data_IF_264250662701
#
_entry.id   IF_264250662701
#
_cell.length_a   1.000
_cell.length_b   1.000
_cell.length_c   1.000
_cell.angle_alpha   90.00
_cell.angle_beta   90.00
_cell.angle_gamma   90.00
#
_symmetry.space_group_name_H-M   'P 1'
#
loop_
_entity.id
_entity.type
_entity.pdbx_description
1 polymer ?
#
# COMPACT_ATOMS: atom_id res chain seq x y z
N UNK A 1 2.82 8.56 -6.91
CA UNK A 1 1.84 8.20 -7.47
C UNK A 1 1.07 9.03 -8.84
N UNK A 2 0.82 10.75 -8.68
CA UNK A 2 0.05 11.24 -9.22
C UNK A 2 0.67 11.36 -11.19
N UNK A 3 2.01 11.41 -11.50
CA UNK A 3 2.75 10.92 -12.55
C UNK A 3 2.14 9.96 -13.16
N UNK A 4 2.20 8.84 -12.66
CA UNK A 4 1.86 7.51 -13.44
C UNK A 4 0.65 7.53 -14.19
N UNK A 5 -0.77 8.44 -12.86
CA UNK A 5 -2.11 8.40 -13.24
C UNK A 5 -2.60 9.63 -14.26
N UNK A 6 -1.18 10.60 -14.43
CA UNK A 6 -1.55 11.30 -15.05
C UNK A 6 -0.91 10.81 -16.99
N UNK A 7 0.12 9.70 -16.77
CA UNK A 7 0.80 9.27 -17.98
C UNK A 7 -0.46 8.04 -18.40
N UNK A 8 -1.45 7.46 -17.57
CA UNK A 8 -1.91 6.67 -18.47
C UNK A 8 -3.20 7.28 -18.60
N UNK A 9 -3.80 8.46 -18.15
CA UNK A 9 -4.65 9.13 -18.03
C UNK A 9 -4.82 9.92 -19.62
N UNK A 10 -3.22 10.29 -20.11
CA UNK A 10 -3.19 10.78 -21.48
C UNK A 10 -2.47 9.66 -22.15
N UNK A 11 -2.70 8.88 -21.88
CA UNK A 11 -2.33 7.66 -23.04
C UNK A 11 -3.89 7.16 -23.10
N UNK A 12 -4.54 7.06 -22.35
CA UNK A 12 -6.11 6.37 -22.97
C UNK A 12 -7.25 7.75 -22.98
N UNK A 13 -6.81 9.12 -22.86
CA UNK A 13 -7.44 9.89 -22.98
C UNK A 13 -8.91 9.92 -22.01
N UNK A 14 -8.98 9.77 -20.82
CA UNK A 14 -9.67 9.70 -19.58
C UNK A 14 -9.94 11.18 -19.41
N UNK A 15 -11.55 10.94 -19.23
CA UNK A 15 -11.65 12.20 -18.24
C UNK A 15 -10.95 11.89 -16.79
N UNK A 16 -10.42 12.88 -16.67
CA UNK A 16 -9.10 12.38 -15.45
C UNK A 16 -9.19 13.59 -14.25
N UNK A 17 -10.07 13.65 -12.91
CA UNK A 17 -10.24 14.03 -11.87
C UNK A 17 -8.92 13.79 -10.64
N UNK A 18 -7.78 14.94 -10.91
CA UNK A 18 -6.95 14.49 -9.38
C UNK A 18 -7.53 15.39 -8.00
N UNK A 19 -7.14 14.44 -7.43
CA UNK A 19 -7.66 14.64 -6.20
C UNK A 19 -6.57 14.66 -5.11
N UNK A 20 -6.38 16.13 -5.05
CA UNK A 20 -5.31 16.66 -4.18
C UNK A 20 -5.99 17.11 -2.18
N UNK A 21 -5.51 15.69 -1.35
CA UNK A 21 -5.82 16.00 -0.54
C UNK A 21 -4.72 16.67 0.87
N UNK A 22 -5.27 17.62 1.20
CA UNK A 22 -4.63 18.23 2.42
C UNK A 22 -5.24 17.57 3.20
N UNK A 23 -3.31 17.51 4.45
CA UNK A 23 -3.53 16.67 5.69
C UNK A 23 -4.69 17.38 6.51
N UNK A 24 -5.32 18.14 6.69
CA UNK A 24 -6.16 18.55 6.87
C UNK A 24 -7.26 18.38 7.01
N UNK A 25 -7.35 18.41 6.09
CA UNK A 25 -9.03 17.83 5.40
C UNK A 25 -9.09 16.52 5.42
N UNK A 26 -7.93 15.22 5.36
CA UNK A 26 -8.13 14.28 5.63
C UNK A 26 -8.29 13.66 7.13
N UNK A 27 -7.39 14.75 7.80
CA UNK A 27 -7.71 14.41 9.38
C UNK A 27 -9.60 15.13 9.69
N UNK A 28 -9.81 15.88 9.09
CA UNK A 28 -11.60 16.55 9.65
C UNK A 28 -12.14 15.24 9.12
N UNK A 29 -11.45 14.46 7.90
CA UNK A 29 -12.95 13.35 7.18
C UNK A 29 -12.55 12.01 8.05
N UNK A 30 -12.05 11.86 8.57
CA UNK A 30 -11.08 10.68 9.46
C UNK A 30 -12.33 10.25 10.10
N UNK A 31 -12.83 10.70 11.01
CA UNK A 31 -14.49 10.41 12.04
C UNK A 31 -14.96 9.63 11.01
N UNK A 32 -15.19 10.17 9.91
CA UNK A 32 -16.86 9.82 9.02
C UNK A 32 -16.01 8.23 8.29
N UNK A 33 -14.81 8.39 7.93
CA UNK A 33 -14.23 7.40 7.48
C UNK A 33 -14.27 6.04 8.33
N UNK A 34 -14.05 6.13 9.31
CA UNK A 34 -13.89 4.71 10.43
C UNK A 34 -15.29 4.74 10.94
N UNK A 35 -15.83 5.88 10.89
CA UNK A 35 -17.70 5.18 11.11
C UNK A 35 -18.47 4.54 10.37
N UNK A 36 -17.90 4.49 8.88
CA UNK A 36 -18.04 3.75 7.59
C UNK A 36 -17.25 2.54 7.63
N UNK A 37 -16.90 2.26 8.65
CA UNK A 37 -15.85 0.47 8.40
C UNK A 37 -16.32 -0.36 9.65
N UNK A 38 -16.37 -1.31 9.10
CA UNK A 38 -16.60 -2.86 9.82
C UNK A 38 -15.78 -3.13 10.56
N UNK A 39 -14.12 -2.69 10.40
CA UNK A 39 -13.30 -3.47 11.17
C UNK A 39 -11.98 -2.30 10.64
N UNK A 40 -10.97 -2.04 12.13
CA UNK A 40 -9.69 -1.02 11.63
C UNK A 40 -9.24 -1.38 10.39
N UNK A 41 -8.49 -0.29 9.68
CA UNK A 41 -7.81 -0.61 8.87
C UNK A 41 -6.59 0.60 8.25
N UNK A 42 -5.78 0.20 8.37
CA UNK A 42 -4.67 1.46 7.67
C UNK A 42 -4.90 2.13 5.97
N UNK A 43 -5.35 1.36 5.25
CA UNK A 43 -5.70 1.46 4.14
C UNK A 43 -7.33 1.79 3.51
N UNK A 44 -8.12 1.32 4.64
CA UNK A 44 -9.38 2.28 4.39
C UNK A 44 -9.94 3.39 4.24
N UNK A 45 -9.43 4.09 4.84
CA UNK A 45 -9.44 5.29 4.79
C UNK A 45 -9.30 6.00 3.46
N UNK A 46 -8.23 5.76 2.98
CA UNK A 46 -7.54 5.87 1.23
C UNK A 46 -8.78 5.50 0.62
N UNK A 47 -9.25 4.31 0.60
CA UNK A 47 -10.52 4.00 -0.36
C UNK A 47 -11.75 5.27 -0.45
N UNK A 48 -12.16 4.90 1.02
CA UNK A 48 -13.47 6.07 1.38
C UNK A 48 -13.24 7.07 0.95
N UNK A 49 -12.08 7.99 0.95
CA UNK A 49 -11.70 9.09 0.37
C UNK A 49 -11.84 9.13 -1.01
N UNK A 50 -12.05 8.49 -1.89
CA UNK A 50 -11.99 8.08 -3.40
C UNK A 50 -13.10 7.86 -3.11
N UNK A 51 -13.63 6.74 -2.81
CA UNK A 51 -15.64 7.16 -2.71
C UNK A 51 -16.26 8.15 -3.04
N UNK A 52 -15.94 9.12 -1.69
CA UNK A 52 -16.62 9.97 -1.43
C UNK A 52 -16.55 11.11 -2.21
N UNK A 53 -15.67 11.06 -3.53
CA UNK A 53 -15.30 11.97 -4.28
C UNK A 53 -15.85 11.61 -5.87
N UNK A 54 -15.95 10.21 -5.29
CA UNK A 54 -16.18 9.34 -6.67
C UNK A 54 -17.74 9.33 -6.79
N UNK A 55 -18.64 9.62 -5.39
CA UNK A 55 -19.99 9.49 -5.73
C UNK A 55 -20.32 11.30 -5.73
N UNK A 56 -19.78 11.92 -5.10
CA UNK A 56 -20.00 13.74 -5.24
C UNK A 56 -19.89 14.54 -6.94
N UNK A 57 -18.88 13.66 -7.55
CA UNK A 57 -19.31 13.39 -8.77
C UNK A 57 -20.22 13.11 -9.88
N UNK A 58 -21.00 12.10 -9.39
CA UNK A 58 -22.51 11.58 -9.57
C UNK A 58 -21.89 10.31 -10.27
N UNK A 59 -20.77 9.38 -9.96
CA UNK A 59 -20.48 8.34 -10.28
C UNK A 59 -20.84 7.41 -9.33
N UNK A 60 -21.58 6.47 -10.18
CA UNK A 60 -22.39 5.38 -8.98
C UNK A 60 -21.62 3.68 -9.42
N UNK A 61 -20.59 3.81 -9.71
CA UNK A 61 -19.57 2.40 -9.99
C UNK A 61 -18.59 2.91 -10.40
N UNK A 62 -17.28 2.38 -9.55
CA UNK A 62 -15.42 2.33 -9.97
C UNK A 62 -15.22 1.17 -10.08
N UNK A 63 -14.15 0.81 -10.66
CA UNK A 63 -13.47 -0.28 -10.81
C UNK A 63 -12.23 0.15 -10.12
N UNK A 64 -11.62 -0.45 -9.39
CA UNK A 64 -10.48 -0.89 -8.50
C UNK A 64 -9.42 -1.87 -9.05
N UNK A 65 -8.04 -2.13 -9.10
CA UNK A 65 -6.74 -2.27 -8.79
C UNK A 65 -6.84 -3.50 -7.96
N UNK A 66 -7.44 -3.11 -6.34
CA UNK A 66 -7.20 -3.75 -5.41
C UNK A 66 -7.30 -5.42 -5.20
N UNK A 67 -6.63 -6.37 -5.00
CA UNK A 67 -6.33 -7.27 -4.91
C UNK A 67 -5.04 -7.95 -6.29
N UNK A 68 -4.73 -7.24 -6.76
CA UNK A 68 -3.97 -7.22 -8.10
C UNK A 68 -2.15 -7.91 -7.39
N UNK A 69 -1.75 -7.13 -6.04
CA UNK A 69 -0.51 -7.25 -5.73
C UNK A 69 -0.60 -8.81 -4.97
N UNK A 70 -1.76 -9.13 -4.43
CA UNK A 70 -1.72 -10.27 -3.43
C UNK A 70 -2.20 -11.40 -4.74
N UNK A 71 -2.72 -11.38 -5.90
CA UNK A 71 -3.57 -12.48 -6.74
C UNK A 71 -1.72 -12.48 -7.76
N UNK A 72 -0.87 -11.68 -7.97
CA UNK A 72 0.35 -12.17 -8.82
C UNK A 72 1.61 -12.06 -7.93
N UNK A 73 1.44 -11.94 -6.40
CA UNK A 73 2.70 -12.06 -5.63
C UNK A 73 3.25 -10.75 -5.71
N UNK A 74 2.75 -9.43 -6.28
CA UNK A 74 3.62 -8.34 -5.89
C UNK A 74 3.78 -7.16 -5.23
N UNK A 75 3.58 -7.60 -4.05
CA UNK A 75 4.14 -7.27 -2.78
C UNK A 75 5.76 -8.11 -2.70
N UNK A 76 6.78 -6.83 -2.06
CA UNK A 76 7.60 -7.43 -1.88
C UNK A 76 7.94 -8.29 -0.77
N UNK A 77 6.80 -8.67 0.13
CA UNK A 77 7.06 -10.11 1.12
C UNK A 77 6.88 -10.72 0.28
N UNK A 78 5.94 -11.30 -0.61
CA UNK A 78 6.41 -12.14 -1.25
C UNK A 78 8.21 -12.77 -1.88
N UNK A 79 8.60 -12.37 -2.64
CA UNK A 79 9.63 -12.57 -2.72
C UNK A 79 10.78 -12.67 -1.78
N UNK A 80 10.93 -11.42 -0.53
CA UNK A 80 11.41 -11.48 0.32
C UNK A 80 11.43 -13.09 1.69
N UNK A 81 10.16 -13.54 1.80
CA UNK A 81 9.30 -14.46 2.26
C UNK A 81 10.49 -15.97 1.60
N UNK A 82 10.57 -15.92 0.26
CA UNK A 82 11.09 -16.71 -0.80
C UNK A 82 12.49 -17.09 -0.46
N UNK A 83 13.30 -15.94 -0.26
CA UNK A 83 14.54 -15.53 -0.32
C UNK A 83 14.92 -16.12 1.18
N UNK A 84 14.21 -15.91 2.29
CA UNK A 84 14.72 -15.83 3.63
C UNK A 84 13.85 -17.83 3.66
N UNK A 85 13.19 -18.42 3.21
CA UNK A 85 13.18 -19.84 2.80
C UNK A 85 14.49 -20.80 2.34
N UNK A 86 14.89 -19.80 1.10
CA UNK A 86 15.72 -20.35 0.91
C UNK A 86 17.09 -20.56 1.68
N UNK A 87 17.07 -19.77 2.82
CA UNK A 87 18.11 -19.26 3.89
C UNK A 87 17.73 -19.87 5.15
N UNK A 88 17.01 -21.01 5.04
CA UNK A 88 16.20 -21.34 6.30
C UNK A 88 17.49 -22.20 7.59
N UNK A 89 17.78 -22.85 6.81
CA UNK A 89 19.51 -22.90 7.43
C UNK A 89 20.26 -22.10 8.62
N UNK A 90 20.11 -20.50 8.18
CA UNK A 90 19.94 -19.61 9.18
C UNK A 90 19.37 -19.66 10.53
N UNK A 91 17.82 -20.37 10.34
CA UNK A 91 17.21 -20.34 11.75
C UNK A 91 17.98 -21.84 12.52
N UNK A 92 18.66 -22.55 11.70
CA UNK A 92 19.24 -23.84 13.04
C UNK A 92 20.21 -23.12 13.89
N UNK A 93 21.11 -22.02 13.58
CA UNK A 93 21.67 -21.28 14.72
C UNK A 93 21.16 -20.31 15.95
N UNK A 94 21.59 -20.71 17.25
CA UNK A 94 21.47 -19.96 18.12
C UNK A 94 20.92 -18.46 17.70
N UNK A 95 19.90 -18.09 18.99
CA UNK A 95 19.23 -16.32 18.28
C UNK A 95 20.93 -15.60 18.45
N UNK A 96 21.26 -15.93 20.06
CA UNK A 96 22.20 -14.97 20.35
C UNK A 96 23.32 -14.71 18.68
N UNK A 97 23.75 -16.06 18.01
CA UNK A 97 24.66 -15.85 16.92
C UNK A 97 24.09 -15.16 16.03
N UNK A 98 22.44 -15.41 15.91
CA UNK A 98 22.13 -14.86 14.51
C UNK A 98 22.47 -13.34 14.56
N UNK A 99 21.77 -12.90 15.90
CA UNK A 99 21.88 -10.99 16.05
C UNK A 99 23.09 -10.42 15.91
N UNK A 100 24.28 -11.35 16.93
CA UNK A 100 25.72 -10.84 16.24
C UNK A 100 26.28 -11.03 14.75
N UNK A 101 25.87 -11.54 14.51
CA UNK A 101 26.22 -11.52 12.82
C UNK A 101 25.43 -10.79 12.10
N UNK A 102 23.86 -10.57 12.10
CA UNK A 102 22.91 -9.65 11.64
C UNK A 102 23.63 -8.19 12.24
N UNK A 103 23.96 -7.61 13.32
CA UNK A 103 24.56 -6.35 13.99
C UNK A 103 26.03 -6.21 13.08
N UNK A 104 26.59 -6.80 12.57
CA UNK A 104 28.04 -6.82 11.48
C UNK A 104 27.28 -6.81 9.99
N UNK A 105 26.75 -7.13 9.94
CA UNK A 105 26.07 -7.03 8.76
C UNK A 105 25.02 -5.59 8.18
N UNK A 106 24.88 -5.49 8.90
CA UNK A 106 24.42 -3.80 8.73
C UNK A 106 24.91 -2.51 8.80
N UNK A 107 26.57 -3.00 9.62
CA UNK A 107 27.83 -2.00 9.48
C UNK A 107 28.43 -1.91 8.72
N UNK A 108 28.26 -2.99 7.80
CA UNK A 108 29.10 -3.34 6.24
C UNK A 108 28.40 -2.73 5.12
N UNK A 109 27.05 -2.74 5.12
CA UNK A 109 26.33 -2.67 4.28
C UNK A 109 25.28 -1.69 4.77
N UNK A 110 25.57 0.06 4.65
CA UNK A 110 25.01 0.71 4.89
C UNK A 110 23.24 0.80 4.18
#
# INVERSE_FOLDING_TARGET
EERFADLVSKRFRTDHTPIRLRPAEFLGMLPDALAAMDHPSGDGPNTWVVSKVTREAGITMALSGLGGDELFAGYPVFTRSLALWDKRWLAQFPAGARRAAGALLRTVRP
#
